data_IF_822241729143
#
_entry.id   IF_822241729143
#
_cell.length_a   1.000
_cell.length_b   1.000
_cell.length_c   1.000
_cell.angle_alpha   90.00
_cell.angle_beta   90.00
_cell.angle_gamma   90.00
#
_symmetry.space_group_name_H-M   'P 1'
#
loop_
_entity.id
_entity.type
_entity.pdbx_description
1 polymer ?
#
# COMPACT_ATOMS: atom_id res chain seq x y z
N UNK A 1 -65.33 -73.29 -160.33
CA UNK A 1 -65.86 -75.04 -159.99
C UNK A 1 -64.88 -75.52 -159.35
N UNK A 2 -65.14 -76.68 -157.58
CA UNK A 2 -66.41 -76.37 -157.25
C UNK A 2 -66.69 -77.14 -156.11
N UNK A 3 -67.20 -77.11 -155.19
CA UNK A 3 -67.01 -77.55 -153.44
C UNK A 3 -67.14 -79.09 -153.81
N UNK A 4 -66.53 -79.58 -152.39
CA UNK A 4 -67.16 -80.46 -151.71
C UNK A 4 -66.72 -80.73 -150.15
N UNK A 5 -66.90 -81.15 -149.21
CA UNK A 5 -66.65 -80.66 -147.56
C UNK A 5 -66.08 -82.18 -147.02
N UNK A 6 -65.23 -82.06 -146.08
CA UNK A 6 -65.10 -82.91 -144.61
C UNK A 6 -65.61 -84.21 -144.95
N UNK A 7 -64.31 -85.47 -144.28
CA UNK A 7 -64.83 -86.42 -142.60
C UNK A 7 -63.85 -86.10 -142.33
N UNK A 8 -63.35 -85.90 -141.02
CA UNK A 8 -61.86 -86.17 -140.45
C UNK A 8 -62.39 -86.66 -139.12
N UNK A 9 -61.37 -87.51 -139.14
CA UNK A 9 -60.89 -89.10 -137.73
C UNK A 9 -61.05 -88.33 -136.77
N UNK A 10 -62.16 -88.77 -135.66
CA UNK A 10 -62.61 -88.57 -134.33
C UNK A 10 -61.38 -88.80 -133.42
N UNK A 11 -60.26 -90.06 -133.51
CA UNK A 11 -59.48 -90.05 -132.44
C UNK A 11 -58.90 -90.07 -132.22
N UNK A 12 -58.29 -88.73 -133.08
CA UNK A 12 -56.93 -88.10 -132.80
C UNK A 12 -57.32 -86.78 -131.93
N UNK A 13 -58.71 -86.41 -132.00
CA UNK A 13 -59.11 -84.75 -131.46
C UNK A 13 -59.21 -85.28 -129.92
N UNK A 14 -59.57 -86.92 -129.51
CA UNK A 14 -60.13 -87.37 -128.42
C UNK A 14 -58.34 -87.04 -128.04
N UNK A 15 -57.09 -87.48 -128.39
CA UNK A 15 -56.00 -87.94 -127.34
C UNK A 15 -55.13 -86.69 -127.27
N UNK A 16 -55.51 -85.54 -128.33
CA UNK A 16 -55.12 -83.96 -128.21
C UNK A 16 -56.15 -83.44 -126.72
N UNK A 17 -57.02 -83.67 -127.03
CA UNK A 17 -58.07 -83.65 -125.38
C UNK A 17 -57.64 -83.89 -124.71
N UNK A 18 -57.09 -85.38 -124.03
CA UNK A 18 -56.71 -86.47 -122.68
C UNK A 18 -55.87 -85.56 -122.66
N UNK A 19 -54.57 -85.09 -123.16
CA UNK A 19 -53.56 -84.27 -122.72
C UNK A 19 -53.37 -83.30 -122.32
N UNK A 20 -54.06 -82.30 -122.94
CA UNK A 20 -54.64 -80.94 -122.54
C UNK A 20 -55.89 -81.33 -121.25
N UNK A 21 -56.13 -81.70 -121.06
CA UNK A 21 -57.09 -82.54 -119.65
C UNK A 21 -56.22 -82.78 -118.64
N UNK A 22 -55.07 -83.56 -118.93
CA UNK A 22 -53.82 -83.82 -117.77
C UNK A 22 -53.19 -82.56 -117.18
N UNK A 23 -52.53 -82.09 -118.38
CA UNK A 23 -51.67 -80.83 -118.09
C UNK A 23 -52.68 -79.61 -117.50
N UNK A 24 -54.05 -79.91 -117.53
CA UNK A 24 -54.72 -78.53 -117.13
C UNK A 24 -55.48 -79.62 -115.29
N UNK A 25 -55.30 -80.43 -115.21
CA UNK A 25 -55.16 -81.04 -114.35
C UNK A 25 -54.13 -81.16 -113.13
N UNK A 26 -52.77 -80.90 -113.48
CA UNK A 26 -51.77 -80.92 -112.59
C UNK A 26 -51.87 -80.02 -112.56
N UNK A 27 -51.76 -78.31 -112.93
CA UNK A 27 -51.98 -77.07 -112.67
C UNK A 27 -52.94 -76.71 -111.95
N UNK A 28 -54.24 -77.56 -111.61
CA UNK A 28 -55.01 -77.15 -111.23
C UNK A 28 -55.50 -77.48 -109.63
N UNK A 29 -54.61 -78.73 -109.33
CA UNK A 29 -53.92 -79.58 -107.71
C UNK A 29 -53.14 -77.79 -107.43
N UNK A 30 -51.63 -77.68 -107.69
CA UNK A 30 -50.99 -76.72 -107.17
C UNK A 30 -51.55 -75.53 -106.94
N UNK A 31 -52.73 -74.87 -107.71
CA UNK A 31 -53.63 -74.07 -107.80
C UNK A 31 -54.76 -74.16 -106.62
N UNK A 32 -55.00 -75.50 -106.03
CA UNK A 32 -55.60 -75.51 -105.01
C UNK A 32 -55.27 -75.30 -103.86
N UNK A 33 -53.99 -76.30 -103.83
CA UNK A 33 -53.10 -76.08 -102.86
C UNK A 33 -52.61 -74.55 -101.77
N UNK A 34 -52.53 -73.73 -103.35
CA UNK A 34 -52.14 -72.56 -103.03
C UNK A 34 -53.20 -71.87 -102.27
N UNK A 35 -54.69 -71.54 -102.63
CA UNK A 35 -55.87 -71.61 -102.53
C UNK A 35 -56.40 -72.01 -100.87
N UNK A 36 -55.69 -73.02 -100.88
CA UNK A 36 -55.95 -73.55 -99.38
C UNK A 36 -55.15 -73.15 -98.37
N UNK A 37 -54.08 -72.58 -98.74
CA UNK A 37 -52.56 -72.06 -98.21
C UNK A 37 -53.65 -70.48 -97.72
N UNK A 38 -53.94 -69.80 -99.01
CA UNK A 38 -54.31 -68.62 -98.95
C UNK A 38 -55.64 -68.48 -98.33
N UNK A 39 -56.90 -68.96 -98.19
CA UNK A 39 -57.72 -69.61 -97.34
C UNK A 39 -57.40 -69.33 -95.86
N UNK A 40 -56.40 -70.55 -95.28
CA UNK A 40 -55.96 -70.57 -94.32
C UNK A 40 -55.50 -69.06 -93.28
N UNK A 41 -54.10 -68.77 -94.13
CA UNK A 41 -53.68 -67.67 -93.66
C UNK A 41 -54.65 -66.44 -93.97
N UNK A 42 -55.46 -66.49 -94.57
CA UNK A 42 -56.29 -64.82 -94.96
C UNK A 42 -57.50 -65.43 -93.38
N UNK A 43 -57.71 -66.75 -93.50
CA UNK A 43 -58.68 -66.95 -91.85
C UNK A 43 -58.31 -66.82 -90.55
N UNK A 44 -56.66 -66.79 -90.64
CA UNK A 44 -55.47 -66.76 -89.54
C UNK A 44 -55.90 -65.45 -88.82
N UNK A 45 -55.59 -64.51 -90.33
CA UNK A 45 -55.21 -63.26 -90.14
C UNK A 45 -56.48 -62.26 -89.75
N UNK A 46 -57.39 -62.83 -90.96
CA UNK A 46 -58.99 -62.50 -90.30
C UNK A 46 -59.39 -62.73 -88.99
N UNK A 47 -59.28 -63.75 -88.27
CA UNK A 47 -59.14 -64.02 -86.89
C UNK A 47 -58.43 -63.01 -85.70
N UNK A 48 -57.13 -63.10 -86.39
CA UNK A 48 -56.03 -61.88 -85.36
C UNK A 48 -56.91 -61.00 -85.61
N UNK A 49 -57.39 -60.24 -86.07
CA UNK A 49 -57.56 -58.94 -86.73
C UNK A 49 -58.90 -58.86 -86.32
N UNK A 50 -59.58 -59.87 -86.02
CA UNK A 50 -61.31 -59.83 -85.12
C UNK A 50 -60.48 -59.86 -83.07
N UNK A 51 -59.90 -60.71 -83.13
CA UNK A 51 -59.21 -60.62 -81.78
C UNK A 51 -58.62 -59.17 -81.31
N UNK A 52 -57.66 -58.50 -82.23
CA UNK A 52 -57.04 -57.10 -82.03
C UNK A 52 -58.13 -56.14 -81.81
N UNK A 53 -58.98 -55.95 -82.69
CA UNK A 53 -60.61 -55.07 -83.13
C UNK A 53 -61.35 -55.26 -81.53
N UNK A 54 -61.60 -56.71 -81.24
CA UNK A 54 -62.16 -56.80 -79.83
C UNK A 54 -61.52 -56.08 -79.14
N UNK A 55 -59.92 -55.96 -79.01
CA UNK A 55 -59.45 -55.78 -77.73
C UNK A 55 -59.22 -54.60 -77.92
N UNK A 56 -58.84 -53.91 -78.91
CA UNK A 56 -59.36 -52.38 -79.05
C UNK A 56 -60.25 -51.61 -78.91
N UNK A 57 -61.31 -52.18 -78.92
CA UNK A 57 -62.93 -51.47 -78.44
C UNK A 57 -62.91 -51.87 -76.91
N UNK A 58 -62.66 -52.39 -76.23
CA UNK A 58 -62.51 -52.64 -74.53
C UNK A 58 -61.26 -51.81 -74.27
N UNK A 59 -60.24 -51.64 -74.63
CA UNK A 59 -59.64 -50.24 -74.48
C UNK A 59 -59.95 -48.96 -74.71
N UNK A 60 -60.62 -49.13 -75.69
CA UNK A 60 -61.25 -47.83 -76.19
C UNK A 60 -62.65 -47.70 -74.97
N UNK A 61 -63.36 -48.41 -74.58
CA UNK A 61 -64.58 -48.20 -73.23
C UNK A 61 -63.35 -47.99 -72.39
N UNK A 62 -62.75 -48.69 -71.77
CA UNK A 62 -62.07 -48.09 -70.32
C UNK A 62 -61.20 -47.00 -70.58
N UNK A 63 -60.71 -46.89 -71.34
CA UNK A 63 -60.20 -44.85 -71.72
C UNK A 63 -61.10 -43.97 -71.62
N UNK A 64 -62.73 -44.60 -72.16
CA UNK A 64 -63.85 -43.64 -72.24
C UNK A 64 -64.38 -43.23 -70.53
N UNK A 65 -64.46 -45.09 -70.37
CA UNK A 65 -64.86 -44.54 -68.60
C UNK A 65 -63.87 -44.02 -68.23
N UNK A 66 -62.91 -44.11 -67.83
CA UNK A 66 -61.58 -43.20 -66.81
C UNK A 66 -61.89 -42.03 -67.35
N UNK A 67 -61.80 -41.55 -68.35
CA UNK A 67 -62.07 -40.34 -69.04
C UNK A 67 -63.44 -39.84 -68.33
N UNK A 68 -64.27 -40.35 -68.35
CA UNK A 68 -65.54 -39.60 -67.66
C UNK A 68 -65.67 -40.10 -66.62
N UNK A 69 -65.19 -41.02 -65.70
CA UNK A 69 -64.81 -41.23 -63.79
C UNK A 69 -63.72 -40.18 -63.40
N UNK A 70 -62.79 -39.79 -64.60
CA UNK A 70 -61.33 -39.29 -63.56
C UNK A 70 -61.34 -37.72 -64.51
N UNK A 71 -62.24 -37.21 -65.02
CA UNK A 71 -62.18 -35.80 -65.71
C UNK A 71 -62.63 -34.85 -64.27
N UNK A 72 -61.89 -34.31 -64.10
CA UNK A 72 -62.39 -33.16 -62.62
C UNK A 72 -62.25 -31.88 -63.32
N UNK A 73 -63.60 -31.10 -63.43
CA UNK A 73 -63.49 -29.70 -64.53
C UNK A 73 -63.43 -28.54 -62.89
N UNK A 74 -62.11 -27.30 -63.58
CA UNK A 74 -62.02 -26.39 -62.83
C UNK A 74 -62.34 -24.97 -63.06
N UNK A 75 -63.52 -24.66 -62.34
CA UNK A 75 -64.11 -23.18 -62.42
C UNK A 75 -63.73 -22.50 -61.85
N UNK A 76 -63.62 -21.08 -62.75
CA UNK A 76 -62.63 -19.95 -61.99
C UNK A 76 -63.79 -18.90 -61.76
N UNK A 77 -63.99 -18.39 -60.76
CA UNK A 77 -65.33 -17.65 -60.64
C UNK A 77 -64.88 -16.54 -59.28
N UNK A 78 -65.49 -15.38 -59.03
CA UNK A 78 -66.22 -14.50 -57.88
C UNK A 78 -67.16 -15.14 -57.19
N UNK A 79 -68.21 -15.57 -57.90
CA UNK A 79 -69.83 -16.44 -57.24
C UNK A 79 -69.54 -17.77 -57.13
N UNK A 80 -70.27 -18.30 -56.18
CA UNK A 80 -70.39 -19.97 -56.42
C UNK A 80 -70.97 -20.49 -57.74
N UNK A 81 -70.35 -21.41 -58.70
CA UNK A 81 -71.19 -21.79 -59.55
C UNK A 81 -72.07 -22.62 -59.11
N UNK A 82 -73.37 -22.89 -60.09
CA UNK A 82 -74.78 -23.45 -59.50
C UNK A 82 -74.83 -24.41 -60.35
N UNK A 83 -73.90 -24.42 -61.84
CA UNK A 83 -74.65 -25.37 -62.88
C UNK A 83 -73.76 -26.39 -63.31
N UNK A 84 -73.82 -27.15 -64.20
CA UNK A 84 -72.84 -28.38 -64.12
C UNK A 84 -71.94 -28.86 -63.25
N UNK A 85 -72.31 -28.64 -61.90
CA UNK A 85 -71.57 -29.27 -61.25
C UNK A 85 -72.32 -30.74 -60.42
N UNK A 86 -70.74 -31.34 -60.69
CA UNK A 86 -70.86 -33.13 -60.53
C UNK A 86 -70.04 -33.14 -59.00
N UNK A 87 -70.40 -33.96 -58.12
CA UNK A 87 -70.39 -34.71 -57.17
C UNK A 87 -68.56 -34.77 -57.14
N UNK A 88 -67.29 -33.95 -56.22
CA UNK A 88 -66.33 -34.71 -56.17
C UNK A 88 -65.60 -34.42 -57.19
N UNK A 89 -66.04 -34.04 -58.26
CA UNK A 89 -65.47 -33.81 -59.69
C UNK A 89 -65.51 -32.64 -60.34
N UNK A 90 -66.07 -31.57 -59.45
CA UNK A 90 -65.85 -30.41 -59.70
C UNK A 90 -65.16 -29.35 -58.74
N UNK A 91 -64.36 -28.59 -58.70
CA UNK A 91 -63.30 -27.86 -58.06
C UNK A 91 -63.63 -26.32 -58.77
N UNK A 92 -64.23 -25.51 -57.83
CA UNK A 92 -64.60 -24.00 -57.70
C UNK A 92 -62.75 -23.23 -57.04
N UNK A 93 -62.26 -22.41 -57.74
CA UNK A 93 -61.13 -21.65 -57.54
C UNK A 93 -62.08 -20.27 -57.01
N UNK A 94 -62.27 -20.05 -55.58
CA UNK A 94 -63.36 -18.96 -55.16
C UNK A 94 -62.36 -17.50 -55.18
N UNK A 95 -62.96 -16.72 -56.13
CA UNK A 95 -61.57 -14.98 -56.59
C UNK A 95 -62.34 -14.47 -55.69
N UNK A 96 -63.53 -14.72 -54.56
CA UNK A 96 -64.11 -13.44 -54.05
C UNK A 96 -63.39 -12.44 -53.28
N UNK A 97 -62.37 -12.90 -52.86
CA UNK A 97 -61.10 -12.19 -51.87
C UNK A 97 -60.10 -11.77 -52.41
N UNK A 98 -60.07 -12.22 -53.97
CA UNK A 98 -59.03 -11.32 -54.82
C UNK A 98 -57.97 -12.44 -55.49
N UNK A 99 -57.15 -12.41 -55.68
CA UNK A 99 -55.55 -13.70 -56.19
C UNK A 99 -54.65 -13.97 -54.87
N UNK A 100 -54.27 -15.13 -54.50
CA UNK A 100 -54.97 -16.59 -55.06
C UNK A 100 -56.05 -16.75 -54.45
N UNK A 101 -57.13 -17.07 -55.17
CA UNK A 101 -58.29 -17.84 -55.08
C UNK A 101 -58.36 -18.70 -54.01
N UNK A 102 -59.23 -19.38 -52.79
CA UNK A 102 -59.49 -20.43 -52.30
C UNK A 102 -60.32 -21.70 -53.27
N UNK A 103 -59.28 -22.66 -53.42
CA UNK A 103 -59.78 -23.79 -54.05
C UNK A 103 -60.85 -24.46 -53.41
N UNK A 104 -62.08 -24.99 -53.87
CA UNK A 104 -62.71 -25.38 -52.99
C UNK A 104 -63.52 -26.73 -53.99
N UNK A 105 -64.38 -27.49 -53.59
CA UNK A 105 -64.77 -28.75 -54.33
C UNK A 105 -66.25 -29.25 -54.02
N UNK A 106 -66.77 -29.17 -55.06
CA UNK A 106 -68.33 -29.30 -54.63
C UNK A 106 -68.57 -30.68 -54.17
N UNK A 107 -69.28 -30.62 -53.14
CA UNK A 107 -69.15 -32.21 -52.15
C UNK A 107 -70.75 -33.29 -52.78
N UNK A 108 -71.66 -32.34 -53.78
CA UNK A 108 -72.87 -32.72 -53.72
C UNK A 108 -73.76 -31.69 -53.36
N UNK A 109 -73.89 -31.25 -52.16
CA UNK A 109 -74.39 -30.31 -51.35
C UNK A 109 -74.19 -29.30 -51.04
N UNK A 110 -72.73 -29.53 -51.06
CA UNK A 110 -71.79 -27.45 -50.50
C UNK A 110 -70.80 -27.24 -51.17
N UNK A 111 -70.33 -26.70 -51.01
CA UNK A 111 -69.05 -26.25 -51.48
C UNK A 111 -68.00 -26.22 -50.12
N UNK A 112 -67.03 -27.35 -50.40
CA UNK A 112 -65.98 -27.26 -49.31
C UNK A 112 -64.39 -27.20 -49.76
N UNK A 113 -63.82 -26.20 -48.64
CA UNK A 113 -62.94 -26.24 -48.99
C UNK A 113 -61.54 -26.88 -48.83
N UNK A 114 -60.74 -26.87 -49.97
CA UNK A 114 -59.46 -28.32 -50.08
C UNK A 114 -58.12 -27.39 -49.01
N UNK A 115 -58.21 -26.41 -48.86
CA UNK A 115 -57.01 -25.75 -47.78
C UNK A 115 -57.55 -26.03 -46.75
N UNK A 116 -56.14 -26.62 -45.86
CA UNK A 116 -56.38 -27.10 -44.78
C UNK A 116 -56.47 -26.07 -43.79
N UNK A 117 -57.24 -26.33 -42.58
CA UNK A 117 -57.08 -25.14 -41.48
C UNK A 117 -56.11 -24.47 -41.20
N UNK A 118 -55.44 -23.08 -41.59
CA UNK A 118 -54.69 -22.83 -41.10
C UNK A 118 -55.30 -21.53 -39.91
N UNK A 119 -56.13 -21.54 -39.62
CA UNK A 119 -56.77 -20.41 -38.39
C UNK A 119 -56.03 -20.79 -36.59
N UNK A 120 -56.43 -22.14 -36.59
CA UNK A 120 -55.84 -22.91 -35.99
C UNK A 120 -54.03 -23.07 -35.54
N UNK A 121 -53.82 -23.23 -36.55
CA UNK A 121 -51.97 -22.93 -36.77
C UNK A 121 -52.30 -21.56 -36.02
N UNK A 122 -52.41 -20.91 -36.84
CA UNK A 122 -52.32 -18.90 -36.54
C UNK A 122 -52.67 -18.89 -34.63
N UNK A 123 -53.50 -19.03 -33.93
CA UNK A 123 -54.42 -19.10 -32.96
C UNK A 123 -52.99 -19.67 -32.08
N UNK A 124 -52.42 -21.22 -32.17
CA UNK A 124 -51.39 -22.09 -31.27
C UNK A 124 -49.77 -21.19 -31.54
N UNK A 125 -49.33 -20.53 -32.99
CA UNK A 125 -48.50 -20.08 -32.87
C UNK A 125 -48.93 -18.63 -31.70
N UNK A 126 -49.57 -17.90 -32.02
CA UNK A 126 -49.78 -16.74 -31.22
C UNK A 126 -49.94 -16.82 -29.96
N UNK A 127 -50.64 -17.71 -29.41
CA UNK A 127 -50.46 -18.42 -27.75
C UNK A 127 -49.60 -18.91 -27.55
N UNK A 128 -48.21 -19.66 -28.10
CA UNK A 128 -47.13 -19.58 -27.83
C UNK A 128 -46.10 -18.84 -27.91
N UNK A 129 -46.51 -18.14 -29.16
CA UNK A 129 -45.21 -16.49 -28.68
C UNK A 129 -45.78 -15.91 -27.79
N UNK A 130 -47.11 -15.59 -27.14
CA UNK A 130 -47.52 -14.59 -26.57
C UNK A 130 -46.74 -15.42 -24.60
N UNK A 131 -46.95 -16.73 -24.39
CA UNK A 131 -46.25 -17.27 -23.25
C UNK A 131 -44.90 -17.06 -23.97
N UNK A 132 -44.77 -17.01 -24.08
CA UNK A 132 -42.35 -16.75 -24.48
C UNK A 132 -42.40 -15.69 -24.43
N UNK A 133 -43.56 -14.33 -24.73
CA UNK A 133 -43.14 -13.35 -24.32
C UNK A 133 -43.27 -13.05 -23.08
N UNK A 134 -43.89 -13.46 -22.72
CA UNK A 134 -44.63 -13.40 -20.52
C UNK A 134 -43.42 -14.02 -20.10
N UNK A 135 -43.18 -14.85 -20.64
CA UNK A 135 -41.56 -16.15 -19.81
C UNK A 135 -40.26 -15.55 -19.92
N UNK A 136 -40.00 -14.46 -20.85
CA UNK A 136 -38.97 -13.79 -20.89
C UNK A 136 -39.05 -12.31 -20.58
N UNK A 137 -40.05 -11.63 -20.73
CA UNK A 137 -40.86 -10.57 -19.41
C UNK A 137 -40.39 -10.58 -18.07
N UNK A 138 -40.82 -11.42 -17.94
CA UNK A 138 -40.68 -12.27 -16.32
C UNK A 138 -38.99 -12.71 -15.94
N UNK A 139 -38.56 -13.18 -16.37
CA UNK A 139 -36.99 -13.62 -16.19
C UNK A 139 -36.43 -12.01 -16.69
N UNK A 140 -36.72 -11.18 -17.49
CA UNK A 140 -35.85 -10.02 -17.49
C UNK A 140 -36.09 -8.96 -16.71
N UNK A 141 -37.07 -9.33 -16.04
CA UNK A 141 -37.92 -8.35 -14.99
C UNK A 141 -36.88 -8.78 -13.52
N UNK A 142 -36.79 -10.33 -12.93
CA UNK A 142 -36.05 -11.09 -12.11
C UNK A 142 -34.95 -10.66 -12.38
N UNK A 143 -34.34 -10.46 -13.65
CA UNK A 143 -32.20 -9.96 -13.53
C UNK A 143 -32.31 -8.47 -13.40
N UNK A 144 -33.55 -8.12 -13.70
CA UNK A 144 -33.05 -6.32 -13.53
C UNK A 144 -33.41 -5.84 -11.91
N UNK A 145 -33.92 -6.95 -11.41
CA UNK A 145 -34.27 -6.55 -9.78
C UNK A 145 -33.39 -7.18 -9.28
N UNK A 146 -32.63 -8.48 -9.23
CA UNK A 146 -31.65 -8.87 -8.89
C UNK A 146 -29.92 -8.17 -9.34
N UNK A 147 -29.98 -7.54 -10.53
CA UNK A 147 -28.95 -6.57 -10.43
C UNK A 147 -29.15 -5.25 -9.62
N UNK A 148 -29.88 -4.94 -9.51
CA UNK A 148 -30.73 -3.71 -8.43
C UNK A 148 -30.37 -3.96 -7.25
N UNK A 149 -30.86 -5.31 -6.50
CA UNK A 149 -30.76 -5.52 -4.98
C UNK A 149 -29.30 -5.66 -5.13
N UNK A 150 -28.19 -6.11 -6.25
CA UNK A 150 -26.76 -6.34 -6.00
C UNK A 150 -26.13 -5.12 -6.26
N UNK A 151 -26.93 -4.28 -7.23
CA UNK A 151 -25.97 -2.65 -6.77
C UNK A 151 -25.91 -1.94 -5.18
N UNK A 152 -27.42 -2.30 -5.10
CA UNK A 152 -28.09 -1.81 -3.72
C UNK A 152 -26.95 -1.89 -2.70
N UNK A 153 -26.52 -3.59 -2.18
CA UNK A 153 -25.94 -4.34 -1.23
C UNK A 153 -24.40 -3.60 -2.18
N UNK A 154 -24.03 -3.40 -2.96
CA UNK A 154 -22.33 -2.77 -2.83
C UNK A 154 -21.89 -1.97 -2.84
N UNK A 155 -23.54 -0.45 -3.06
CA UNK A 155 -23.68 0.82 -2.85
C UNK A 155 -23.36 0.75 -1.40
N UNK A 156 -24.13 0.17 -0.67
CA UNK A 156 -24.22 -0.21 1.35
C UNK A 156 -22.94 -0.25 1.39
N UNK A 157 -22.36 -1.26 1.60
CA UNK A 157 -20.69 -1.93 1.55
C UNK A 157 -19.52 -0.46 1.48
N UNK A 158 -19.89 -0.13 0.72
CA UNK A 158 -19.06 0.89 0.17
C UNK A 158 -19.33 2.12 1.12
N UNK A 159 -19.98 2.33 1.49
CA UNK A 159 -21.07 3.11 2.16
C UNK A 159 -20.38 2.91 3.40
N UNK A 160 -20.87 1.89 4.58
CA UNK A 160 -20.40 1.46 5.33
C UNK A 160 -18.68 1.47 5.37
N UNK A 161 -18.05 1.42 4.74
CA UNK A 161 -16.54 1.17 4.21
C UNK A 161 -15.95 2.58 4.29
N UNK A 162 -16.94 3.55 3.79
CA UNK A 162 -16.44 5.22 3.84
C UNK A 162 -16.83 5.89 5.15
N UNK A 163 -17.73 5.10 5.53
CA UNK A 163 -17.84 5.35 7.60
C UNK A 163 -16.72 4.59 8.16
N UNK A 164 -16.51 3.93 7.86
CA UNK A 164 -15.30 3.31 8.93
C UNK A 164 -13.96 4.15 8.51
N UNK A 165 -13.91 4.31 7.33
CA UNK A 165 -12.29 5.07 7.02
C UNK A 165 -12.36 6.63 7.59
N UNK A 166 -13.64 7.57 7.63
CA UNK A 166 -13.83 8.74 8.28
C UNK A 166 -13.62 8.82 9.67
N UNK A 167 -14.09 7.78 10.49
CA UNK A 167 -14.23 7.39 11.84
C UNK A 167 -12.71 7.20 12.00
N UNK A 168 -11.69 6.57 11.19
CA UNK A 168 -10.58 5.85 11.24
C UNK A 168 -9.67 7.71 11.03
N UNK A 169 -9.90 8.34 10.09
CA UNK A 169 -9.28 9.77 10.01
C UNK A 169 -9.33 10.84 11.04
N UNK A 170 -10.56 11.35 11.58
CA UNK A 170 -10.72 11.86 12.53
C UNK A 170 -10.26 11.04 14.24
N UNK A 171 -9.88 9.69 14.02
CA UNK A 171 -9.28 8.75 15.09
C UNK A 171 -7.61 9.58 15.12
N UNK A 172 -7.20 9.35 13.57
CA UNK A 172 -5.93 10.13 13.76
C UNK A 172 -5.39 11.80 13.28
N UNK A 173 -6.42 12.05 13.40
CA UNK A 173 -6.23 13.90 13.73
C UNK A 173 -6.09 14.32 14.98
N UNK A 174 -7.18 13.39 15.52
CA UNK A 174 -7.30 13.29 17.26
C UNK A 174 -5.88 12.87 18.19
N UNK A 175 -5.27 11.90 17.16
CA UNK A 175 -3.68 11.69 18.21
C UNK A 175 -3.12 12.42 17.60
N UNK A 176 -2.72 13.02 16.17
CA UNK A 176 -1.83 14.08 15.66
C UNK A 176 -1.75 15.06 16.35
N UNK A 177 -3.27 16.09 16.91
CA UNK A 177 -3.31 16.94 17.87
C UNK A 177 -2.38 16.47 19.47
N UNK A 178 -2.85 15.47 19.82
CA UNK A 178 -2.01 15.16 21.19
C UNK A 178 -0.91 14.97 20.89
N UNK A 179 -0.23 14.23 19.67
CA UNK A 179 1.41 14.33 19.65
C UNK A 179 1.87 15.85 19.48
N UNK A 180 1.04 16.42 18.77
CA UNK A 180 1.74 18.20 18.85
C UNK A 180 1.65 18.89 20.05
N UNK A 181 0.38 18.46 21.08
CA UNK A 181 0.62 19.06 22.13
C UNK A 181 1.97 18.52 23.17
N UNK A 182 2.57 17.16 23.09
CA UNK A 182 3.41 16.80 23.59
C UNK A 182 4.75 16.92 23.19
N UNK A 183 5.15 17.23 22.09
CA UNK A 183 6.00 17.85 21.14
C UNK A 183 5.98 19.57 21.99
N UNK A 184 5.62 19.98 21.65
CA UNK A 184 5.33 21.55 22.52
C UNK A 184 5.59 21.88 23.68
N UNK A 185 5.17 20.53 24.83
CA UNK A 185 6.05 20.37 26.07
C UNK A 185 7.19 20.03 25.97
N UNK A 186 7.50 18.95 25.42
CA UNK A 186 8.83 18.91 25.64
C UNK A 186 9.74 19.65 24.75
N UNK A 187 9.64 20.38 24.07
CA UNK A 187 10.25 21.74 23.79
C UNK A 187 10.52 22.72 24.49
N UNK A 188 9.38 23.21 25.17
CA UNK A 188 9.46 23.61 26.75
C UNK A 188 10.44 22.96 27.89
N UNK A 189 10.31 21.45 27.98
CA UNK A 189 10.88 21.48 29.30
C UNK A 189 12.43 20.79 28.92
N UNK A 190 12.75 21.44 27.42
CA UNK A 190 14.10 21.24 26.61
C UNK A 190 14.55 22.42 26.91
N UNK A 191 13.71 23.70 26.66
CA UNK A 191 14.18 25.11 27.11
C UNK A 191 14.33 25.52 28.47
N UNK A 192 13.49 24.60 29.06
CA UNK A 192 13.79 25.24 31.37
C UNK A 192 15.18 24.33 31.23
N UNK A 193 15.64 23.48 31.04
CA UNK A 193 16.53 22.08 30.76
C UNK A 193 17.84 23.09 30.36
N UNK A 194 17.81 23.52 29.15
CA UNK A 194 18.75 24.24 28.75
C UNK A 194 19.64 25.68 30.26
N UNK A 195 17.91 26.20 30.20
CA UNK A 195 18.64 27.39 31.09
C UNK A 195 19.05 27.13 32.20
N UNK A 196 18.35 25.65 33.23
CA UNK A 196 19.25 25.24 34.25
C UNK A 196 20.84 24.34 34.07
N UNK A 197 21.04 23.81 33.07
CA UNK A 197 22.16 23.63 32.59
C UNK A 197 23.22 25.17 32.55
N UNK A 198 22.57 25.65 31.84
CA UNK A 198 23.92 27.45 31.82
C UNK A 198 23.63 28.36 33.24
N UNK A 199 22.94 28.01 33.97
CA UNK A 199 22.91 28.26 35.94
C UNK A 199 23.91 27.67 36.35
N UNK A 200 23.57 26.12 35.72
CA UNK A 200 24.38 25.36 37.12
C UNK A 200 25.92 25.49 36.29
N UNK A 201 26.50 25.82 34.81
CA UNK A 201 27.84 25.90 34.44
C UNK A 201 28.73 27.47 34.64
N UNK A 202 27.47 28.61 35.17
CA UNK A 202 27.75 29.62 35.87
C UNK A 202 28.55 29.52 36.99
N UNK A 203 27.55 29.00 37.83
CA UNK A 203 27.71 27.99 39.36
C UNK A 203 28.86 27.79 39.30
N UNK A 204 29.44 26.81 38.25
CA UNK A 204 30.24 26.05 38.59
C UNK A 204 31.74 27.32 38.65
N UNK A 205 31.52 27.70 37.46
CA UNK A 205 32.89 28.68 36.96
C UNK A 205 33.07 29.48 38.31
N UNK A 206 32.02 30.22 38.67
CA UNK A 206 32.44 30.88 40.43
C UNK A 206 32.58 30.14 41.71
N UNK A 207 32.35 29.46 41.75
CA UNK A 207 32.73 27.98 42.70
C UNK A 207 34.52 27.94 42.07
N UNK A 208 34.80 27.54 41.25
CA UNK A 208 36.21 27.38 40.47
C UNK A 208 37.36 28.80 41.07
N UNK A 209 36.65 29.90 40.49
CA UNK A 209 37.21 30.92 41.26
C UNK A 209 37.70 31.45 42.73
N UNK A 210 36.46 30.78 43.11
CA UNK A 210 36.57 31.15 44.72
C UNK A 210 37.11 30.16 45.32
N UNK A 211 37.35 28.62 44.86
CA UNK A 211 38.44 27.73 44.84
C UNK A 211 39.94 28.30 44.88
N UNK A 212 40.14 28.48 43.77
CA UNK A 212 41.46 29.13 43.33
C UNK A 212 41.93 30.15 44.41
N UNK A 213 41.02 31.12 45.05
CA UNK A 213 40.94 31.81 46.22
C UNK A 213 41.55 31.56 47.48
N UNK A 214 40.58 30.50 48.23
CA UNK A 214 41.03 29.86 48.55
C UNK A 214 42.33 29.02 48.88
N UNK A 215 42.86 28.47 47.77
CA UNK A 215 44.04 28.10 47.44
C UNK A 215 45.48 28.71 47.79
N UNK A 216 45.48 30.11 46.94
CA UNK A 216 46.06 31.00 47.17
C UNK A 216 46.26 31.27 48.75
N UNK A 217 45.31 31.91 49.55
CA UNK A 217 45.49 32.45 51.20
C UNK A 217 45.97 31.27 51.94
N UNK A 218 45.08 29.63 52.02
CA UNK A 218 45.94 28.77 52.02
C UNK A 218 47.75 28.51 52.05
N UNK A 219 47.97 28.98 50.82
CA UNK A 219 49.77 29.09 50.35
C UNK A 219 50.13 30.21 51.05
N UNK A 220 49.43 31.69 51.27
CA UNK A 220 49.81 32.84 51.99
C UNK A 220 49.62 32.25 53.63
N UNK A 221 48.72 31.40 54.23
CA UNK A 221 48.63 31.08 55.64
C UNK A 221 49.56 29.92 55.69
N UNK A 222 49.94 29.34 55.07
CA UNK A 222 51.75 27.97 55.15
C UNK A 222 53.05 29.10 55.38
N UNK A 223 53.02 30.28 54.25
CA UNK A 223 54.36 30.99 54.43
C UNK A 223 54.43 31.51 55.81
N UNK A 224 52.80 32.62 56.45
CA UNK A 224 52.69 33.04 57.52
C UNK A 224 53.32 31.74 58.74
N UNK A 225 52.60 30.93 58.83
CA UNK A 225 52.85 30.16 60.22
C UNK A 225 54.82 29.13 59.89
N UNK A 226 54.75 29.15 58.95
CA UNK A 226 56.26 28.82 58.52
C UNK A 226 57.47 30.18 59.11
N UNK A 227 57.16 31.44 58.80
CA UNK A 227 58.03 32.55 59.21
C UNK A 227 57.76 32.82 61.25
N UNK A 228 56.95 32.05 61.65
CA UNK A 228 55.97 32.06 63.31
C UNK A 228 56.95 31.02 63.46
N UNK A 229 56.76 29.88 63.23
CA UNK A 229 57.74 28.74 63.65
C UNK A 229 59.05 28.72 63.34
N UNK A 230 59.40 29.74 62.58
CA UNK A 230 61.02 30.75 62.98
C UNK A 230 61.43 31.37 63.84
N UNK A 231 60.33 32.49 63.59
CA UNK A 231 60.67 33.53 65.00
C UNK A 231 60.60 32.80 66.36
N UNK A 232 59.81 31.88 66.40
CA UNK A 232 59.55 31.15 67.64
C UNK A 232 60.37 30.54 68.32
N UNK A 233 61.34 30.09 67.35
CA UNK A 233 62.86 29.18 67.44
C UNK A 233 64.16 30.09 67.81
N UNK A 234 64.20 31.49 67.10
CA UNK A 234 65.03 32.13 67.19
C UNK A 234 64.52 32.84 68.77
N UNK A 235 63.78 33.35 69.06
CA UNK A 235 63.02 33.35 70.27
C UNK A 235 63.32 32.50 72.06
N UNK A 236 63.36 31.05 70.89
CA UNK A 236 63.40 29.83 72.24
C UNK A 236 64.86 29.98 72.42
N UNK A 237 65.81 30.26 71.20
CA UNK A 237 67.44 30.22 71.53
C UNK A 237 67.50 31.56 72.22
N UNK A 238 67.32 32.65 72.08
CA UNK A 238 67.49 33.74 72.88
C UNK A 238 67.24 33.84 74.00
N UNK A 239 65.91 33.18 74.63
CA UNK A 239 65.42 32.92 76.15
C UNK A 239 66.47 31.69 76.74
N UNK A 240 66.60 30.56 76.34
CA UNK A 240 68.42 29.98 76.73
C UNK A 240 69.39 30.79 77.09
N UNK A 241 69.63 31.23 76.13
CA UNK A 241 70.79 32.30 76.45
C UNK A 241 70.68 33.34 77.71
N UNK A 242 69.45 33.89 77.83
CA UNK A 242 68.61 35.03 78.43
C UNK A 242 69.51 33.81 80.22
N UNK A 243 68.49 32.99 79.77
CA UNK A 243 68.55 32.03 81.44
C UNK A 243 70.04 31.30 81.38
N UNK A 244 70.87 31.07 80.83
CA UNK A 244 72.54 30.87 80.75
C UNK A 244 73.08 31.79 81.55
N UNK A 245 72.91 33.11 80.78
CA UNK A 245 73.32 34.67 81.59
C UNK A 245 72.93 34.79 82.98
N UNK A 246 72.02 34.74 83.58
CA UNK A 246 70.94 34.57 84.26
C UNK A 246 71.31 33.96 86.04
N UNK A 247 71.89 32.79 85.23
CA UNK A 247 72.59 31.79 86.11
C UNK A 247 73.75 32.16 86.08
N UNK A 248 74.77 32.42 85.33
CA UNK A 248 75.96 33.19 85.78
C UNK A 248 76.20 34.59 86.68
N UNK A 249 75.20 35.26 86.45
CA UNK A 249 75.24 36.28 87.25
C UNK A 249 74.81 35.89 88.91
N UNK A 250 73.63 34.93 88.86
CA UNK A 250 73.61 34.43 90.39
C UNK A 250 74.50 33.83 91.05
N UNK A 251 75.36 33.24 90.12
CA UNK A 251 76.80 32.31 90.88
C UNK A 251 77.47 33.61 91.07
N UNK A 252 78.00 34.93 90.61
CA UNK A 252 78.98 35.49 90.95
C UNK A 252 78.07 36.73 91.91
N UNK A 253 76.72 37.07 92.03
CA UNK A 253 76.71 37.42 92.98
C UNK A 253 76.24 36.93 94.49
N UNK A 254 75.98 35.61 94.42
CA UNK A 254 76.66 34.43 95.59
C UNK A 254 77.83 34.31 96.25
N UNK A 255 78.35 34.47 95.31
CA UNK A 255 80.38 34.80 95.28
C UNK A 255 80.84 36.13 96.06
N UNK A 256 80.52 37.60 95.31
CA UNK A 256 79.98 38.71 96.03
C UNK A 256 79.52 38.62 97.21
N UNK A 257 78.06 38.48 97.82
CA UNK A 257 77.61 38.23 98.64
C UNK A 257 78.57 37.26 100.22
N UNK A 258 79.51 36.03 99.59
CA UNK A 258 79.39 34.91 100.48
C UNK A 258 81.01 35.66 100.60
N UNK A 259 81.74 36.81 99.94
CA UNK A 259 83.29 37.47 99.91
C UNK A 259 82.83 38.90 100.89
N UNK A 260 81.57 39.04 100.96
CA UNK A 260 80.95 40.49 101.76
C UNK A 260 80.45 39.76 103.06
N UNK A 261 80.15 39.11 103.07
CA UNK A 261 80.17 38.52 104.21
C UNK A 261 81.23 37.32 105.14
N UNK A 262 81.96 37.67 104.63
CA UNK A 262 83.33 36.80 104.99
C UNK A 262 84.21 38.02 105.75
N UNK A 263 83.86 39.55 104.83
CA UNK A 263 84.64 40.28 104.93
C UNK A 263 84.45 41.07 106.34
N UNK A 264 85.27 40.57 107.52
CA UNK A 264 85.26 41.07 109.20
C UNK A 264 85.81 42.44 108.84
N UNK A 265 85.15 43.43 108.88
CA UNK A 265 85.04 44.77 109.16
C UNK A 265 85.07 44.87 110.62
N UNK A 266 85.72 43.36 111.63
CA UNK A 266 86.20 43.75 113.03
C UNK A 266 87.08 44.43 113.39
N UNK A 267 87.00 45.25 113.47
CA UNK A 267 87.98 46.08 114.38
C UNK A 267 89.08 46.44 113.94
N UNK A 268 89.82 46.25 112.46
CA UNK A 268 91.04 46.80 111.98
C UNK A 268 90.56 48.44 111.44
N UNK A 269 91.06 49.38 112.71
CA UNK A 269 91.69 50.90 112.62
C UNK A 269 92.56 51.27 111.19
N UNK A 270 92.03 51.39 109.96
CA UNK A 270 92.55 51.97 109.05
C UNK A 270 93.24 53.06 109.31
N UNK A 271 93.31 53.36 110.68
CA UNK A 271 94.82 54.68 110.74
C UNK A 271 95.29 53.77 112.18
N UNK A 272 96.69 53.49 112.03
CA UNK A 272 97.72 53.54 112.80
C UNK A 272 98.57 54.75 112.89
N UNK A 273 98.00 54.52 114.56
CA UNK A 273 98.24 56.07 115.47
C UNK A 273 97.46 57.25 115.96
N UNK A 274 95.73 56.76 115.28
CA UNK A 274 94.90 57.52 115.16
C UNK A 274 94.18 58.22 116.82
N UNK A 275 95.26 57.73 118.22
CA UNK A 275 94.77 57.86 119.52
C UNK A 275 95.72 58.52 120.22
N UNK A 276 96.63 58.93 119.57
CA UNK A 276 97.85 59.50 120.46
C UNK A 276 97.88 61.00 120.25
N UNK A 277 97.80 61.73 121.21
CA UNK A 277 97.65 63.29 121.94
C UNK A 277 98.87 64.10 121.05
N UNK A 278 98.90 64.77 119.96
CA UNK A 278 100.34 65.31 119.55
C UNK A 278 100.22 66.86 120.25
N UNK A 279 100.76 67.04 121.19
CA UNK A 279 101.22 68.33 121.80
C UNK A 279 102.33 68.74 121.23
N UNK A 280 102.09 70.12 119.92
CA UNK A 280 103.40 70.44 119.99
C UNK A 280 102.97 72.05 120.25
N UNK A 281 104.23 72.43 121.06
CA UNK A 281 103.91 73.82 121.88
C UNK A 281 104.80 74.86 120.80
N UNK A 282 105.18 74.60 119.52
CA UNK A 282 105.87 75.63 118.60
C UNK A 282 104.85 76.15 117.79
N UNK A 283 103.87 77.02 118.23
CA UNK A 283 103.82 77.92 117.30
C UNK A 283 104.63 78.56 116.50
N UNK A 284 104.61 77.89 115.26
CA UNK A 284 105.60 78.33 113.93
C UNK A 284 104.73 78.80 113.11
N UNK A 285 104.80 80.24 113.99
CA UNK A 285 104.66 81.59 112.84
C UNK A 285 105.64 81.07 111.45
N UNK A 286 104.66 81.60 110.57
CA UNK A 286 105.21 80.67 109.32
C UNK A 286 106.04 82.22 108.81
N UNK A 287 107.31 81.49 108.34
CA UNK A 287 108.52 82.14 107.82
C UNK A 287 108.26 82.33 106.56
N UNK A 288 107.69 84.07 106.31
CA UNK A 288 107.54 84.72 105.19
C UNK A 288 108.50 85.93 104.63
N UNK A 289 109.58 85.36 103.67
CA UNK A 289 110.78 85.87 103.17
C UNK A 289 109.89 87.59 102.34
N UNK A 290 110.54 88.53 102.58
CA UNK A 290 109.49 89.87 101.44
C UNK A 290 110.45 89.76 100.35
N UNK A 291 109.46 90.36 99.12
CA UNK A 291 110.00 89.93 97.64
C UNK A 291 110.79 91.42 97.53
N UNK A 292 110.78 91.89 98.34
CA UNK A 292 111.74 93.32 98.21
C UNK A 292 112.72 94.04 99.43
N UNK A 293 113.83 94.22 98.75
CA UNK A 293 114.97 94.60 99.41
C UNK A 293 114.79 96.03 101.03
N UNK A 294 114.85 95.96 101.89
CA UNK A 294 114.67 97.34 102.53
C UNK A 294 115.57 98.24 102.13
N UNK A 295 115.76 99.40 102.46
CA UNK A 295 116.56 100.37 102.28
C UNK A 295 116.58 101.21 103.64
N UNK A 296 118.13 101.76 103.96
CA UNK A 296 118.72 102.22 104.68
C UNK A 296 117.73 103.20 105.14
N UNK A 297 117.50 103.68 106.31
CA UNK A 297 117.02 105.35 106.64
C UNK A 297 115.65 105.25 107.00
N UNK A 298 114.43 103.38 106.32
CA UNK A 298 113.02 103.71 106.81
C UNK A 298 112.97 103.15 107.78
N UNK A 299 111.52 103.39 108.55
CA UNK A 299 111.34 102.46 109.41
C UNK A 299 109.74 101.83 108.78
N UNK A 300 109.88 100.75 108.80
CA UNK A 300 109.36 99.23 108.28
C UNK A 300 108.34 99.07 109.89
N UNK A 301 106.93 98.72 109.47
CA UNK A 301 105.86 98.27 110.31
C UNK A 301 105.94 96.67 110.13
N UNK A 302 105.76 96.05 110.97
CA UNK A 302 104.84 94.73 110.69
C UNK A 302 104.09 94.36 111.53
N UNK A 303 102.99 93.95 111.21
CA UNK A 303 101.76 93.59 112.03
C UNK A 303 101.27 92.28 112.03
N UNK A 304 101.19 91.63 113.03
CA UNK A 304 101.27 89.72 112.88
C UNK A 304 99.89 89.52 113.68
N UNK A 305 98.68 89.06 113.30
CA UNK A 305 97.82 89.08 114.22
C UNK A 305 97.40 87.52 114.25
N UNK A 306 97.30 87.13 115.79
CA UNK A 306 96.97 85.50 116.00
C UNK A 306 96.09 85.51 117.35
N UNK A 307 95.54 84.74 117.45
CA UNK A 307 94.37 84.14 118.82
C UNK A 307 95.26 83.23 119.66
N UNK A 308 95.43 83.42 120.92
CA UNK A 308 95.94 82.72 121.67
C UNK A 308 94.58 81.84 122.56
N UNK A 309 94.66 80.40 122.82
CA UNK A 309 93.08 80.46 123.51
C UNK A 309 93.88 79.88 124.75
N UNK A 310 92.19 80.58 125.93
CA UNK A 310 92.54 80.57 127.21
C UNK A 310 92.87 79.17 127.68
N UNK A 311 93.62 78.83 128.67
CA UNK A 311 94.12 77.78 129.36
C UNK A 311 95.29 77.21 129.29
N UNK A 312 96.37 77.97 128.61
CA UNK A 312 98.00 77.71 129.10
C UNK A 312 98.29 79.38 129.51
#
# INVERSE_FOLDING_TARGET
>A
FGDYREMTDPNEELRKIYNRILSSLGSKQEMLDQLDKLVKEANETASSAKKESEAAKTLAEKVQENMKNNTVEMIEAKNPPTTGLKPYKTLWRDMSNGKPGILKIWTGAAWESVVPDVESVKKETLEQVNKNIESTKAELNQKVQEAQNQATGQFNEVQEGLQGVSRTISNIENKQGEIDKKVTQFEQDSNGFKTSIESLTKKDTEISNKLNTVESNVEGTKRAISDVQQTTSELKKTTTEIEEKAGKISEKLTSVETKVNSDKAGGRNLVLQSNVTYEKTDYLINQYSLTENFFADEAYTFVIKGSVPQGQ
#
